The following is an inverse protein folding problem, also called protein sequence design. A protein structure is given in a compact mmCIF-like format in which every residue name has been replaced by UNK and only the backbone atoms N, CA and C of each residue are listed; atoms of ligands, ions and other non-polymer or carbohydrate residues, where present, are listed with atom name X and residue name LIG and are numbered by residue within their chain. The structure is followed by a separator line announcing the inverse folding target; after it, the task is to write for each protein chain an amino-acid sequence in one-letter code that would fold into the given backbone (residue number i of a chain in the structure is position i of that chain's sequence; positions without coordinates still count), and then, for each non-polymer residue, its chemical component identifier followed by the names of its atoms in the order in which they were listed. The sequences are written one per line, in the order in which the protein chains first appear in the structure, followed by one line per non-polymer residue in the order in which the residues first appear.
data_IF_050047253756
#
_entry.id   IF_050047253756
#
_cell.length_a   1.000
_cell.length_b   1.000
_cell.length_c   1.000
_cell.angle_alpha   90.00
_cell.angle_beta   90.00
_cell.angle_gamma   90.00
#
_symmetry.space_group_name_H-M   'P 1'
#
loop_
_entity.id
_entity.type
_entity.pdbx_description
1 polymer ?
#
# COMPACT_ATOMS: atom_id res chain seq x y z
N UNK A 1 16.84 4.88 -8.19
CA UNK A 1 15.04 4.68 -8.11
C UNK A 1 15.17 3.12 -7.96
N UNK A 2 14.71 2.67 -6.58
CA UNK A 2 15.05 1.01 -6.50
C UNK A 2 13.90 0.40 -7.60
N UNK A 3 14.28 -0.66 -8.25
CA UNK A 3 13.70 -0.73 -9.16
C UNK A 3 12.42 -2.24 -8.49
N UNK A 4 13.02 -2.56 -6.92
CA UNK A 4 12.76 -3.24 -6.51
C UNK A 4 10.98 -3.83 -6.34
N UNK A 5 9.78 -3.21 -6.50
CA UNK A 5 8.79 -3.54 -6.60
C UNK A 5 7.88 -3.59 -7.82
N UNK A 6 8.96 -2.79 -9.05
CA UNK A 6 8.30 -2.30 -10.08
C UNK A 6 7.22 -3.76 -11.00
N UNK A 7 7.65 -5.19 -10.52
CA UNK A 7 7.48 -6.50 -10.73
C UNK A 7 6.09 -6.79 -10.21
N UNK A 8 6.63 -6.44 -9.17
CA UNK A 8 5.51 -6.75 -8.07
C UNK A 8 4.21 -5.42 -7.79
N UNK A 9 4.16 -4.50 -8.09
CA UNK A 9 2.79 -3.53 -8.28
C UNK A 9 2.31 -3.85 -9.66
N UNK A 10 2.94 -4.53 -10.87
CA UNK A 10 2.89 -5.53 -12.04
C UNK A 10 1.76 -6.21 -11.99
N UNK A 11 1.84 -7.12 -11.40
CA UNK A 11 1.30 -8.15 -11.03
C UNK A 11 0.10 -7.89 -9.95
N UNK A 12 0.04 -7.17 -8.73
CA UNK A 12 -0.58 -6.53 -8.13
C UNK A 12 -1.86 -5.44 -8.38
N UNK A 13 -1.91 -4.60 -10.23
CA UNK A 13 -2.24 -4.69 -10.69
C UNK A 13 -3.17 -5.73 -11.49
N UNK A 14 -2.17 -6.42 -12.09
CA UNK A 14 -2.50 -7.22 -13.11
C UNK A 14 -3.70 -8.54 -12.28
N UNK A 15 -3.38 -8.62 -11.24
CA UNK A 15 -4.32 -9.52 -10.40
C UNK A 15 -5.78 -8.70 -9.93
N UNK A 16 -5.43 -7.28 -9.88
CA UNK A 16 -7.09 -6.68 -9.98
C UNK A 16 -7.94 -6.66 -10.88
N UNK A 17 -6.87 -6.72 -12.43
CA UNK A 17 -7.37 -6.42 -13.64
C UNK A 17 -8.37 -7.52 -13.94
N UNK A 18 -7.55 -8.85 -13.73
CA UNK A 18 -8.47 -10.31 -13.74
C UNK A 18 -9.35 -10.22 -12.90
N UNK A 19 -9.39 -9.79 -11.79
CA UNK A 19 -10.83 -9.86 -10.81
C UNK A 19 -11.95 -9.10 -11.91
N UNK A 20 -11.58 -7.38 -12.41
CA UNK A 20 -12.26 -7.05 -12.61
C UNK A 20 -12.69 -7.25 -14.16
N UNK A 21 -12.39 -7.94 -14.59
CA UNK A 21 -12.63 -8.56 -15.75
C UNK A 21 -13.93 -9.69 -15.54
N UNK A 22 -13.89 -10.50 -14.45
CA UNK A 22 -14.82 -11.68 -14.62
C UNK A 22 -16.11 -10.95 -12.92
N UNK A 23 -15.66 -10.29 -12.36
CA UNK A 23 -15.98 -9.66 -10.90
C UNK A 23 -16.49 -8.42 -10.97
N UNK A 24 -17.47 -7.63 -10.50
CA UNK A 24 -17.45 -6.38 -9.96
C UNK A 24 -17.78 -6.47 -8.32
N UNK A 25 -16.50 -6.47 -7.89
CA UNK A 25 -16.75 -6.99 -6.36
C UNK A 25 -17.73 -5.94 -5.33
N UNK A 26 -18.30 -4.91 -5.76
CA UNK A 26 -18.88 -5.02 -4.80
C UNK A 26 -20.70 -4.97 -5.14
N UNK A 27 -21.61 -5.54 -3.68
CA UNK A 27 -22.66 -6.00 -3.80
C UNK A 27 -23.64 -4.31 -3.38
N UNK A 28 -24.84 -3.81 -4.15
CA UNK A 28 -25.22 -2.99 -3.98
C UNK A 28 -24.36 -1.30 -3.52
N UNK A 29 -22.77 -1.59 -3.65
CA UNK A 29 -22.16 -0.54 -3.25
C UNK A 29 -20.80 -0.12 -4.18
N UNK A 30 -20.29 1.06 -4.36
CA UNK A 30 -18.58 0.84 -5.05
C UNK A 30 -18.23 0.63 -4.02
N UNK A 31 -17.89 0.47 -3.13
CA UNK A 31 -16.88 0.18 -2.20
C UNK A 31 -16.56 -1.06 -1.67
N UNK A 32 -15.06 -1.38 -2.16
CA UNK A 32 -13.97 -2.77 -1.71
C UNK A 32 -13.98 -3.02 -0.45
N UNK A 33 -13.44 -3.66 -0.14
CA UNK A 33 -13.21 -4.23 1.45
C UNK A 33 -11.36 -3.75 1.41
N UNK A 34 -10.91 -2.62 2.53
CA UNK A 34 -9.92 -2.39 2.38
C UNK A 34 -8.41 -3.58 2.34
N UNK A 35 -9.07 -5.02 2.99
CA UNK A 35 -8.32 -6.14 2.98
C UNK A 35 -7.86 -6.07 1.97
N UNK A 36 -8.33 -5.84 0.78
CA UNK A 36 -8.48 -6.79 -0.40
C UNK A 36 -7.20 -6.01 -0.70
N UNK A 37 -6.66 -4.74 -0.44
CA UNK A 37 -5.25 -4.65 -1.09
C UNK A 37 -4.16 -5.02 -0.60
N UNK A 38 -3.77 -4.88 0.63
CA UNK A 38 -2.76 -6.19 1.37
C UNK A 38 -2.87 -7.78 0.64
N UNK A 39 -3.85 -8.45 0.88
CA UNK A 39 -4.05 -9.26 0.59
C UNK A 39 -3.68 -10.02 -0.84
N UNK A 40 -3.84 -8.75 -2.20
CA UNK A 40 -3.71 -9.06 -3.70
C UNK A 40 -2.25 -8.27 -3.75
N UNK A 41 -1.48 -7.68 -3.04
CA UNK A 41 -0.36 -6.94 -2.96
C UNK A 41 0.90 -8.18 -2.14
N UNK A 42 0.40 -8.74 -1.39
CA UNK A 42 0.87 -10.11 -0.91
C UNK A 42 0.93 -11.30 -1.72
N UNK A 43 -0.03 -11.71 -2.55
CA UNK A 43 0.07 -12.24 -3.75
C UNK A 43 0.90 -12.20 -4.34
N UNK A 44 0.59 -10.84 -5.23
CA UNK A 44 1.87 -10.68 -6.34
C UNK A 44 3.12 -10.56 -5.68
N UNK A 45 3.37 -10.18 -4.86
CA UNK A 45 4.98 -10.65 -4.19
C UNK A 45 5.22 -11.61 -3.94
N UNK A 46 4.33 -12.28 -2.88
CA UNK A 46 5.08 -14.25 -2.95
C UNK A 46 5.23 -14.58 -4.62
N UNK A 47 4.83 -14.08 -5.14
CA UNK A 47 4.47 -14.90 -6.62
C UNK A 47 6.08 -14.42 -7.40
N UNK A 48 6.84 -13.45 -6.76
CA UNK A 48 7.68 -13.11 -7.64
C UNK A 48 9.11 -13.28 -6.32
N UNK A 49 8.34 -13.65 -4.99
CA UNK A 49 9.60 -14.29 -4.01
C UNK A 49 8.80 -14.77 -3.25
N UNK A 50 9.20 -16.45 -4.00
CA UNK A 50 8.56 -17.63 -3.55
C UNK A 50 8.79 -17.61 -1.94
N UNK A 51 9.68 -17.61 -1.60
CA UNK A 51 10.79 -17.93 -0.25
C UNK A 51 9.91 -16.55 0.85
N UNK A 52 9.37 -15.32 0.37
CA UNK A 52 8.57 -14.30 1.30
C UNK A 52 7.46 -14.86 1.52
N UNK A 53 6.86 -14.62 3.09
CA UNK A 53 6.26 -14.95 4.28
C UNK A 53 5.28 -13.60 4.57
N UNK A 54 3.90 -13.92 4.33
CA UNK A 54 3.20 -12.86 4.87
C UNK A 54 2.75 -12.86 5.72
N UNK A 55 2.34 -12.21 6.70
CA UNK A 55 1.11 -12.24 8.17
C UNK A 55 0.51 -10.53 8.05
N UNK A 56 -0.67 -11.39 8.10
CA UNK A 56 -1.49 -9.93 8.15
C UNK A 56 -1.84 -9.62 9.95
N UNK A 57 -2.72 -8.68 9.92
CA UNK A 57 -2.71 -7.87 11.05
C UNK A 57 -1.66 -8.16 11.90
N UNK A 58 -0.85 -7.79 11.74
CA UNK A 58 0.42 -7.96 12.69
C UNK A 58 0.62 -7.04 14.01
N UNK A 59 0.11 -7.77 15.16
CA UNK A 59 0.36 -7.13 16.36
C UNK A 59 1.54 -6.43 16.83
N UNK A 60 1.52 -5.80 17.54
CA UNK A 60 2.86 -4.68 18.51
C UNK A 60 2.81 -4.06 19.39
N UNK A 61 3.72 -3.48 20.35
CA UNK A 61 3.42 -2.18 21.42
C UNK A 61 3.24 -3.02 22.36
N UNK A 62 3.40 -2.35 23.66
CA UNK A 62 3.40 -2.74 24.96
C UNK A 62 2.05 -3.51 24.99
N UNK A 63 0.79 -3.31 24.42
CA UNK A 63 -0.42 -3.79 25.02
C UNK A 63 -0.84 -4.39 23.54
N UNK A 64 -0.05 -4.73 22.43
CA UNK A 64 -0.68 -5.13 21.09
C UNK A 64 -1.80 -4.38 20.69
N UNK A 65 -1.94 -3.43 20.65
CA UNK A 65 -2.83 -2.60 20.77
C UNK A 65 -2.84 -1.89 19.24
N UNK A 66 -1.48 -1.67 18.80
CA UNK A 66 -0.77 -1.84 17.30
C UNK A 66 -1.43 -2.85 16.29
N UNK A 67 -1.07 -2.56 15.06
CA UNK A 67 -1.30 -3.44 14.39
C UNK A 67 -0.43 -2.44 12.64
N UNK A 68 -0.03 -3.63 12.10
CA UNK A 68 0.53 -3.23 10.37
C UNK A 68 -0.76 -4.13 9.86
N UNK A 69 -1.61 -3.80 9.44
CA UNK A 69 -2.42 -4.44 8.06
C UNK A 69 -1.69 -5.74 7.11
N UNK A 70 -0.84 -5.85 6.99
CA UNK A 70 0.47 -6.93 6.61
C UNK A 70 1.73 -6.26 7.04
N UNK A 71 2.51 -7.49 7.41
CA UNK A 71 3.63 -7.58 7.22
C UNK A 71 4.62 -8.67 6.22
N UNK A 72 5.47 -8.54 5.21
CA UNK A 72 5.99 -9.25 4.25
C UNK A 72 7.32 -9.79 4.82
N UNK A 73 7.94 -10.84 5.34
CA UNK A 73 9.16 -11.24 5.47
C UNK A 73 9.67 -12.06 4.47
N UNK A 74 10.96 -11.27 3.44
CA UNK A 74 11.77 -11.47 2.44
C UNK A 74 13.10 -12.03 2.98
N UNK A 75 13.35 -13.64 3.57
CA UNK A 75 14.85 -13.68 4.07
C UNK A 75 15.84 -14.04 3.10
N UNK A 76 15.29 -14.26 1.85
CA UNK A 76 16.00 -14.34 1.19
C UNK A 76 17.04 -12.94 0.32
N UNK A 77 15.88 -11.95 0.02
CA UNK A 77 16.47 -10.51 -0.48
C UNK A 77 16.95 -9.60 0.66
N UNK A 78 16.67 -10.32 2.26
CA UNK A 78 16.81 -9.53 3.66
C UNK A 78 15.69 -8.36 3.18
N UNK A 79 14.55 -8.45 3.26
CA UNK A 79 13.61 -7.07 3.47
C UNK A 79 12.42 -7.72 4.34
N UNK A 80 12.06 -6.56 5.01
CA UNK A 80 10.93 -6.50 5.62
C UNK A 80 10.30 -5.26 4.83
N UNK A 81 8.61 -5.98 4.84
CA UNK A 81 7.48 -4.43 3.99
C UNK A 81 6.49 -4.54 5.24
N UNK A 82 6.83 -3.32 5.67
CA UNK A 82 5.07 -2.79 6.58
C UNK A 82 4.34 -1.97 5.74
N UNK A 83 3.12 -2.93 5.72
CA UNK A 83 1.99 -2.19 4.88
C UNK A 83 1.04 -1.67 5.66
N UNK A 84 0.61 -0.49 4.86
CA UNK A 84 -1.29 0.16 5.09
C UNK A 84 -1.58 -0.09 4.64
N UNK A 85 -3.08 -0.24 3.98
CA UNK A 85 -4.25 -0.47 3.30
C UNK A 85 -5.39 1.10 3.14
N UNK A 86 -5.29 1.90 2.58
CA UNK A 86 -6.24 2.88 2.46
C UNK A 86 -7.06 2.31 1.35
N UNK A 87 -8.61 2.99 2.15
CA UNK A 87 -9.63 3.60 0.67
C UNK A 87 -9.67 5.32 1.09
N UNK A 88 -9.85 6.07 -0.04
CA UNK A 88 -10.21 7.25 -0.59
C UNK A 88 -11.65 7.08 -0.19
N UNK A 89 -12.01 6.97 0.23
CA UNK A 89 -13.92 7.27 0.29
C UNK A 89 -14.12 8.11 0.94
N UNK A 90 -13.53 8.71 2.21
CA UNK A 90 -12.65 10.52 2.42
C UNK A 90 -12.13 10.63 2.86
N UNK A 91 -11.45 11.79 1.67
CA UNK A 91 -10.52 11.96 1.50
C UNK A 91 -9.80 12.79 2.77
N UNK A 92 -10.23 13.86 3.64
CA UNK A 92 -9.92 14.41 4.86
C UNK A 92 -9.16 13.42 5.52
N UNK A 93 -10.15 12.58 6.23
CA UNK A 93 -9.87 11.75 7.14
C UNK A 93 -8.73 10.53 6.87
N UNK A 94 -9.06 10.06 5.96
CA UNK A 94 -8.09 9.17 5.07
C UNK A 94 -6.44 9.61 4.98
N UNK A 95 -6.47 10.60 4.42
CA UNK A 95 -5.11 11.93 4.72
C UNK A 95 -4.51 11.89 5.65
N UNK A 96 -4.91 12.53 6.95
CA UNK A 96 -4.68 12.28 8.27
C UNK A 96 -4.07 11.08 8.96
N UNK A 97 -5.11 9.83 8.43
CA UNK A 97 -4.86 8.18 8.81
C UNK A 97 -3.71 8.03 8.14
N UNK A 98 -3.62 8.07 7.28
CA UNK A 98 -1.80 8.18 6.15
C UNK A 98 -0.64 8.59 7.04
N UNK A 99 -0.88 9.69 7.47
CA UNK A 99 0.39 10.72 8.21
C UNK A 99 0.68 9.88 9.71
N UNK A 100 -0.47 8.96 10.64
CA UNK A 100 -0.21 8.24 11.64
C UNK A 100 0.27 7.01 11.30
N UNK A 101 -0.42 6.52 9.92
CA UNK A 101 0.34 5.37 9.90
C UNK A 101 1.81 5.36 9.03
N UNK A 102 2.18 6.59 8.97
CA UNK A 102 3.93 6.97 7.99
C UNK A 102 4.42 7.02 9.19
N UNK A 103 4.18 7.98 10.78
CA UNK A 103 4.69 7.83 11.78
C UNK A 103 4.85 7.00 12.32
N UNK A 104 3.70 5.88 12.65
CA UNK A 104 4.04 3.94 12.84
C UNK A 104 5.07 3.51 12.56
N UNK A 105 4.51 3.52 11.37
CA UNK A 105 5.76 3.03 10.33
C UNK A 105 7.15 3.29 10.27
N UNK A 106 7.28 4.79 10.33
CA UNK A 106 8.93 5.48 10.74
C UNK A 106 9.13 5.06 12.34
N UNK A 107 8.76 5.29 13.01
CA UNK A 107 9.12 4.73 14.34
C UNK A 107 9.36 3.47 14.54
N UNK A 108 9.57 2.23 13.56
CA UNK A 108 9.98 1.35 13.83
C UNK A 108 11.15 0.43 14.13
N UNK A 109 12.51 1.09 13.68
CA UNK A 109 14.04 1.37 14.06
C UNK A 109 13.81 1.85 15.71
N UNK A 110 13.05 2.74 15.77
CA UNK A 110 13.58 3.36 17.22
C UNK A 110 12.45 3.17 18.24
N UNK A 111 11.84 2.62 18.29
CA UNK A 111 10.75 2.82 19.45
C UNK A 111 10.16 0.64 19.57
N UNK A 112 10.06 0.60 18.07
CA UNK A 112 9.48 -1.09 18.35
C UNK A 112 9.99 -1.93 18.10
N UNK A 113 11.61 -1.76 17.22
CA UNK A 113 12.46 -2.96 17.17
C UNK A 113 12.74 -4.15 18.48
N UNK A 114 12.45 -3.87 19.46
CA UNK A 114 12.67 -4.73 20.17
C UNK A 114 11.36 -5.74 19.89
N UNK A 115 10.36 -6.00 19.55
CA UNK A 115 9.26 -6.12 18.93
C UNK A 115 9.41 -7.34 17.87
N UNK A 116 9.96 -6.73 16.82
CA UNK A 116 10.58 -7.24 15.79
C UNK A 116 11.44 -8.17 16.15
N UNK A 117 12.66 -7.75 16.80
CA UNK A 117 13.91 -8.68 16.58
C UNK A 117 13.35 -10.02 17.77
N UNK A 118 12.80 -9.74 18.64
CA UNK A 118 12.40 -10.95 19.53
C UNK A 118 11.82 -12.07 18.88
N UNK A 119 10.95 -11.84 17.23
CA UNK A 119 10.06 -12.53 16.26
C UNK A 119 10.51 -13.09 15.05
N UNK A 120 11.40 -12.00 14.73
CA UNK A 120 12.05 -12.28 13.38
C UNK A 120 13.44 -12.23 13.23
N UNK A 121 14.11 -13.62 13.02
CA UNK A 121 15.63 -13.55 13.05
C UNK A 121 16.29 -12.91 12.43
N UNK A 122 17.50 -12.33 12.44
CA UNK A 122 18.51 -11.63 12.13
C UNK A 122 17.96 -10.25 11.42
N UNK A 123 16.65 -9.70 12.00
CA UNK A 123 16.09 -8.72 11.32
C UNK A 123 16.75 -7.38 11.27
N UNK A 124 17.88 -7.36 12.27
CA UNK A 124 18.70 -6.29 11.67
C UNK A 124 19.68 -5.87 10.59
N UNK A 125 19.83 -7.31 9.97
CA UNK A 125 20.54 -7.33 8.64
C UNK A 125 19.71 -6.85 7.73
N UNK A 126 18.05 -6.62 8.09
CA UNK A 126 16.82 -6.36 6.92
C UNK A 126 16.97 -4.94 6.60
N UNK A 127 16.65 -4.82 4.63
CA UNK A 127 16.47 -3.51 4.56
C UNK A 127 14.78 -3.54 4.99
N UNK A 128 14.27 -2.65 6.00
CA UNK A 128 12.93 -2.18 6.17
C UNK A 128 12.21 -1.49 5.16
N UNK A 129 11.01 -1.17 4.44
CA UNK A 129 10.58 -0.64 3.97
C UNK A 129 9.08 -0.12 4.55
N UNK A 130 8.67 0.78 4.11
CA UNK A 130 7.03 1.26 4.41
C UNK A 130 6.56 1.37 2.97
N UNK A 131 5.40 0.45 3.47
CA UNK A 131 4.52 0.61 1.73
C UNK A 131 2.89 1.16 2.49
N UNK A 132 2.26 2.15 1.78
CA UNK A 132 1.24 2.47 1.70
C UNK A 132 0.60 2.13 0.34
N UNK A 133 -0.56 1.07 0.72
CA UNK A 133 -1.46 0.48 -0.61
C UNK A 133 -3.08 1.42 -0.24
N UNK A 134 -3.26 1.90 -1.57
CA UNK A 134 -4.43 2.50 -1.53
C UNK A 134 -5.54 2.40 -2.60
N UNK A 135 -6.46 2.74 -2.44
CA UNK A 135 -7.18 2.77 -3.69
C UNK A 135 -8.03 4.33 -3.78
N UNK A 136 -8.43 5.01 -5.17
CA UNK A 136 -9.47 6.49 -5.01
C UNK A 136 -10.54 5.71 -6.37
N UNK A 137 -11.27 6.59 -6.16
CA UNK A 137 -12.52 6.82 -7.43
C UNK A 137 -12.11 8.07 -7.43
N UNK A 138 -12.15 8.33 -8.72
CA UNK A 138 -12.02 9.26 -9.41
C UNK A 138 -13.51 10.32 -9.30
N UNK A 139 -14.43 10.25 -8.94
CA UNK A 139 -15.84 10.44 -8.76
C UNK A 139 -15.93 11.92 -8.41
N UNK A 140 -15.10 12.50 -7.71
CA UNK A 140 -15.13 14.05 -7.44
C UNK A 140 -13.91 14.94 -7.40
N UNK A 141 -14.06 16.08 -7.40
CA UNK A 141 -12.78 16.77 -7.90
C UNK A 141 -11.54 16.95 -6.62
N UNK A 142 -11.90 16.16 -5.46
CA UNK A 142 -10.64 15.92 -4.55
C UNK A 142 -10.17 14.71 -4.77
N UNK A 143 -11.04 13.75 -4.71
CA UNK A 143 -10.62 12.20 -5.44
C UNK A 143 -9.61 12.08 -6.66
N UNK A 144 -9.91 13.43 -7.84
CA UNK A 144 -9.33 13.03 -8.75
C UNK A 144 -7.79 14.06 -8.39
N UNK A 145 -7.82 14.77 -7.78
CA UNK A 145 -6.59 15.86 -7.55
C UNK A 145 -5.46 14.82 -6.43
N UNK A 146 -6.33 13.84 -5.45
CA UNK A 146 -5.30 12.80 -5.05
C UNK A 146 -4.94 11.81 -5.75
N UNK A 147 -5.75 11.28 -6.95
CA UNK A 147 -5.03 10.99 -8.27
C UNK A 147 -3.76 11.08 -9.03
N UNK A 148 -4.22 12.49 -9.63
CA UNK A 148 -3.76 13.37 -10.13
C UNK A 148 -2.00 13.26 -9.03
N UNK A 149 -2.02 13.23 -8.03
CA UNK A 149 -0.79 13.80 -7.38
C UNK A 149 0.05 12.31 -7.02
N UNK A 150 -0.68 11.53 -7.14
CA UNK A 150 0.41 9.98 -7.55
C UNK A 150 0.73 9.97 -8.75
N UNK A 151 0.09 10.25 -9.94
CA UNK A 151 1.09 10.32 -10.84
C UNK A 151 1.63 11.47 -10.78
N UNK A 152 1.40 12.19 -10.10
CA UNK A 152 2.72 13.16 -10.22
C UNK A 152 3.65 12.73 -9.37
N UNK A 153 3.69 12.06 -8.70
CA UNK A 153 4.75 11.56 -7.57
C UNK A 153 4.85 12.66 -5.80
N UNK A 154 3.77 13.55 -6.20
CA UNK A 154 3.62 14.46 -5.29
C UNK A 154 3.00 14.67 -4.30
N UNK A 155 2.32 13.36 -4.07
CA UNK A 155 1.27 13.02 -2.96
C UNK A 155 1.52 13.63 -1.56
N UNK A 156 2.56 13.18 -1.44
CA UNK A 156 3.36 13.35 0.18
C UNK A 156 3.15 15.06 -0.01
N UNK A 157 4.23 15.53 -0.89
CA UNK A 157 4.12 16.90 -0.28
C UNK A 157 3.22 17.96 -0.28
N UNK A 158 1.81 17.20 -1.31
CA UNK A 158 0.96 18.04 -1.50
C UNK A 158 -0.32 17.94 -0.44
N UNK A 159 -0.04 16.79 0.08
CA UNK A 159 -1.29 16.29 0.88
C UNK A 159 -0.43 16.05 2.45
N UNK A 160 0.80 15.87 2.32
CA UNK A 160 1.08 14.95 3.91
C UNK A 160 2.68 16.06 4.80
N UNK A 161 2.72 17.04 3.67
CA UNK A 161 4.21 17.70 4.01
C UNK A 161 4.41 18.25 5.62
N UNK A 162 3.44 19.35 5.70
CA UNK A 162 3.36 20.16 7.17
C UNK A 162 3.03 18.95 8.08
N UNK A 163 2.95 17.91 7.94
CA UNK A 163 2.69 16.46 8.82
C UNK A 163 3.85 15.17 9.04
N UNK A 164 4.54 15.38 8.03
CA UNK A 164 6.01 14.55 8.21
C UNK A 164 7.05 14.97 7.33
N UNK A 165 7.46 16.28 7.41
CA UNK A 165 8.93 16.94 6.63
C UNK A 165 9.88 16.13 7.47
N UNK A 166 9.91 15.89 9.03
CA UNK A 166 10.95 15.79 10.02
C UNK A 166 11.00 14.23 9.56
N UNK A 167 10.63 13.61 8.36
CA UNK A 167 11.40 11.97 7.94
C UNK A 167 11.92 12.32 6.55
N UNK A 168 13.75 12.43 6.13
CA UNK A 168 14.16 12.74 5.19
C UNK A 168 13.73 11.51 4.05
N UNK A 169 13.66 10.28 4.66
CA UNK A 169 13.26 9.17 3.78
C UNK A 169 12.33 9.18 2.91
N UNK A 170 11.19 10.02 3.39
CA UNK A 170 9.93 9.77 2.51
C UNK A 170 10.11 11.00 1.19
N UNK A 171 11.30 11.83 1.15
CA UNK A 171 11.44 12.49 -0.31
C UNK A 171 12.42 11.76 -1.29
N UNK A 172 12.40 9.97 -0.93
CA UNK A 172 12.76 9.09 -1.88
C UNK A 172 11.67 8.20 -2.45
N UNK A 173 10.87 8.09 -1.56
CA UNK A 173 9.10 7.46 -2.15
C UNK A 173 9.06 7.44 -3.42
N UNK A 174 8.83 5.96 -4.21
CA UNK A 174 8.56 5.67 -5.00
C UNK A 174 6.77 5.47 -5.33
N UNK A 175 6.22 6.05 -6.28
CA UNK A 175 5.00 5.93 -6.86
C UNK A 175 5.04 5.19 -7.61
N UNK A 176 3.48 3.88 -7.34
CA UNK A 176 3.28 3.15 -8.40
C UNK A 176 1.38 3.39 -8.48
N UNK A 177 0.93 3.69 -9.63
CA UNK A 177 -0.46 3.88 -10.12
C UNK A 177 -0.73 2.53 -11.20
N UNK A 178 -2.00 2.51 -10.77
CA UNK A 178 -2.57 0.92 -11.69
C UNK A 178 -4.09 1.37 -11.97
N UNK A 179 -3.87 1.41 -13.56
CA UNK A 179 -4.70 1.70 -14.04
C UNK A 179 -5.94 1.09 -14.77
N UNK A 180 -7.07 0.84 -15.49
CA UNK A 180 -7.92 0.05 -15.54
C UNK A 180 -8.55 0.24 -17.53
N UNK A 181 -7.90 0.39 -18.06
CA UNK A 181 -8.68 1.07 -19.10
C UNK A 181 -8.52 -0.44 -19.72
N UNK A 182 -8.16 -1.08 -20.15
CA UNK A 182 -8.41 -2.38 -20.86
C UNK A 182 -9.00 -3.28 -20.33
N UNK A 183 -9.82 -3.00 -19.45
CA UNK A 183 -10.57 -4.16 -19.59
C UNK A 183 -11.87 -4.93 -20.76
N UNK A 184 -12.03 -6.09 -20.12
CA UNK A 184 -12.68 -6.90 -21.31
C UNK A 184 -14.23 -6.10 -21.69
N UNK A 185 -14.93 -5.88 -23.24
CA UNK A 185 -16.13 -5.26 -22.88
C UNK A 185 -17.11 -6.21 -22.45
N UNK A 186 -17.23 -7.65 -22.29
CA UNK A 186 -18.07 -8.07 -21.22
C UNK A 186 -17.93 -7.45 -19.85
N UNK A 187 -17.01 -7.01 -19.51
CA UNK A 187 -16.55 -7.01 -17.40
C UNK A 187 -17.80 -6.52 -17.49
N UNK A 188 -18.13 -6.76 -16.11
CA UNK A 188 -19.44 -6.10 -15.11
C UNK A 188 -18.77 -4.86 -14.81
N UNK A 189 -20.21 -4.16 -15.40
CA UNK A 189 -19.56 -2.52 -14.75
C UNK A 189 -18.31 -1.96 -15.64
N UNK A 190 -17.73 -2.23 -16.51
CA UNK A 190 -16.47 -2.08 -17.13
C UNK A 190 -16.41 0.02 -16.72
N UNK A 191 -17.50 0.45 -17.07
CA UNK A 191 -17.36 1.94 -17.20
C UNK A 191 -17.18 2.62 -15.69
N UNK A 192 -17.87 2.21 -14.56
CA UNK A 192 -17.85 2.54 -13.46
C UNK A 192 -16.35 1.97 -13.04
N UNK A 193 -15.45 0.45 -12.81
CA UNK A 193 -14.68 0.31 -12.88
C UNK A 193 -13.48 1.05 -13.62
N UNK A 194 -13.44 1.74 -14.93
CA UNK A 194 -12.46 2.74 -15.09
C UNK A 194 -12.08 4.07 -14.45
N UNK A 195 -13.37 4.36 -13.62
CA UNK A 195 -12.55 5.41 -12.60
C UNK A 195 -12.28 5.21 -11.44
N UNK A 196 -11.97 3.77 -11.00
CA UNK A 196 -10.92 3.30 -9.73
C UNK A 196 -9.26 3.18 -10.34
N UNK A 197 -8.93 3.69 -9.59
CA UNK A 197 -7.35 3.55 -9.97
C UNK A 197 -6.41 3.10 -7.96
N UNK A 198 -5.28 1.94 -8.48
CA UNK A 198 -4.96 1.51 -7.58
C UNK A 198 -3.84 2.98 -7.57
N UNK A 199 -3.90 3.39 -6.47
CA UNK A 199 -2.38 4.40 -5.80
C UNK A 199 -1.63 3.82 -5.01
N UNK A 200 -0.28 3.94 -4.70
CA UNK A 200 0.83 3.29 -3.51
C UNK A 200 2.05 4.03 -4.05
N UNK A 201 2.86 3.92 -2.52
CA UNK A 201 4.02 4.56 -2.78
C UNK A 201 4.39 3.71 -1.19
N UNK A 202 6.05 3.17 -2.05
CA UNK A 202 6.96 2.38 -1.13
C UNK A 202 8.09 3.50 -0.51
N UNK A 203 8.98 3.40 0.83
CA UNK A 203 10.10 4.17 0.88
C UNK A 203 11.10 3.19 1.71
N UNK A 204 12.41 3.44 1.86
CA UNK A 204 13.02 2.91 2.75
C UNK A 204 13.44 3.58 4.13
N UNK A 205 12.86 2.66 5.00
CA UNK A 205 13.28 3.50 6.47
C UNK A 205 15.02 3.54 6.85
#
# INVERSE_FOLDING_TARGET
MPKYFLDVFENYRYNYQRIFSILYPSKNSTGFTERNLSVNFANAYERINPSAITWFEFQFGENNNLHYDAVIIDPENKRLLLIESKRFSNPHTKIESIANDIDRIQNVKNKYSPDFMSRIPDISNYQIFGVILADVWTETRKKKQIYDSFVAGTFIADFLEDNLIKYPSLHNATYYVGDFDNLPCDAPKRDVLQTYHLVSFAWEI
#
